data_IF_595538383824
#
_entry.id   IF_595538383824
#
_cell.length_a   1.000
_cell.length_b   1.000
_cell.length_c   1.000
_cell.angle_alpha   90.00
_cell.angle_beta   90.00
_cell.angle_gamma   90.00
#
_symmetry.space_group_name_H-M   'P 1'
#
loop_
_entity.id
_entity.type
_entity.pdbx_description
1 polymer ?
#
# COMPACT_ATOMS: atom_id res chain seq x y z
N UNK A 1 29.01 -0.22 4.04
CA UNK A 1 27.93 -0.01 5.33
C UNK A 1 26.22 -0.72 5.24
N UNK A 2 26.00 -1.34 6.01
CA UNK A 2 24.59 -1.77 6.40
C UNK A 2 23.67 -0.58 6.11
N UNK A 3 22.19 -0.82 5.30
CA UNK A 3 21.26 -0.55 5.13
C UNK A 3 20.20 0.10 6.28
N UNK A 4 20.47 1.61 6.68
CA UNK A 4 19.55 1.67 7.76
C UNK A 4 18.14 2.23 7.24
N UNK A 5 17.01 1.62 7.98
CA UNK A 5 15.31 2.07 7.80
C UNK A 5 15.00 2.57 8.94
N UNK A 6 14.06 3.78 8.56
CA UNK A 6 13.92 4.23 9.62
C UNK A 6 11.78 4.08 9.51
N UNK A 7 11.70 3.53 11.09
CA UNK A 7 9.50 3.33 10.58
C UNK A 7 9.51 4.70 11.33
N UNK A 8 8.84 5.18 10.73
CA UNK A 8 7.60 6.18 11.42
C UNK A 8 6.80 6.10 12.32
N UNK A 9 6.80 7.39 13.02
CA UNK A 9 6.09 7.10 14.51
C UNK A 9 5.65 8.46 14.33
N UNK A 10 4.69 8.69 15.35
CA UNK A 10 3.71 10.12 16.24
C UNK A 10 4.98 10.86 16.68
N UNK A 11 6.57 10.48 17.23
CA UNK A 11 7.17 10.98 17.62
C UNK A 11 8.03 11.74 16.74
N UNK A 12 8.50 11.01 15.66
CA UNK A 12 9.63 11.24 14.66
C UNK A 12 9.02 11.92 13.24
N UNK A 13 7.46 11.77 12.96
CA UNK A 13 7.03 12.47 11.73
C UNK A 13 7.59 13.69 11.05
N UNK A 14 7.53 14.30 12.26
CA UNK A 14 7.73 15.81 11.95
C UNK A 14 8.85 16.14 11.75
N UNK A 15 9.66 15.34 11.65
CA UNK A 15 11.08 15.78 11.47
C UNK A 15 11.56 14.44 10.37
N UNK A 16 10.89 13.76 9.97
CA UNK A 16 11.44 12.76 8.81
C UNK A 16 10.03 13.20 7.77
N UNK A 17 10.96 12.85 6.38
CA UNK A 17 9.95 13.23 5.41
C UNK A 17 9.72 11.69 4.74
N UNK A 18 8.36 12.07 4.41
CA UNK A 18 7.21 10.94 3.71
C UNK A 18 7.87 10.75 2.00
N UNK A 19 7.65 9.67 1.77
CA UNK A 19 8.61 9.74 0.02
C UNK A 19 7.84 9.88 -0.99
N UNK A 20 6.28 9.76 -0.57
CA UNK A 20 5.18 9.79 -1.82
C UNK A 20 5.40 10.81 -2.81
N UNK A 21 5.25 12.37 -1.86
CA UNK A 21 4.62 13.72 -2.35
C UNK A 21 6.04 14.27 -2.25
N UNK A 22 6.66 14.22 -1.44
CA UNK A 22 7.94 15.53 -1.15
C UNK A 22 8.76 15.76 -2.67
N UNK A 23 9.09 15.29 -3.82
CA UNK A 23 9.14 15.99 -4.86
C UNK A 23 8.72 16.83 -5.68
N UNK A 24 7.53 16.82 -5.15
CA UNK A 24 6.53 18.02 -6.19
C UNK A 24 5.98 19.10 -5.23
N UNK A 25 6.60 20.15 -4.98
CA UNK A 25 6.42 20.95 -5.01
C UNK A 25 4.88 22.20 -4.80
N UNK A 26 3.77 21.01 -5.76
CA UNK A 26 2.47 21.34 -6.03
C UNK A 26 1.74 20.72 -4.95
N UNK A 27 2.46 19.80 -4.59
CA UNK A 27 1.66 18.67 -3.32
C UNK A 27 2.02 19.19 -2.10
N UNK A 28 2.77 20.42 -1.84
CA UNK A 28 2.56 20.98 -0.38
C UNK A 28 1.58 20.23 0.46
N UNK A 29 0.44 21.22 0.56
CA UNK A 29 -0.71 20.51 1.42
C UNK A 29 -1.16 19.01 1.51
N UNK A 30 -1.57 18.54 0.28
CA UNK A 30 -1.65 17.18 -0.15
C UNK A 30 -0.39 16.24 1.18
N UNK A 31 0.85 16.59 0.91
CA UNK A 31 1.94 16.02 1.87
C UNK A 31 1.78 16.40 3.41
N UNK A 32 1.32 17.47 3.81
CA UNK A 32 0.95 17.68 5.06
C UNK A 32 -0.04 16.78 5.78
N UNK A 33 -0.99 17.03 4.90
CA UNK A 33 -2.36 16.38 5.05
C UNK A 33 -1.93 14.88 5.11
N UNK A 34 -0.92 13.92 4.46
CA UNK A 34 -0.67 12.87 4.43
C UNK A 34 0.17 12.81 6.02
N UNK A 35 1.01 13.52 5.77
CA UNK A 35 1.91 13.22 7.58
C UNK A 35 0.41 13.19 8.91
N UNK A 36 -0.61 14.38 8.66
CA UNK A 36 -1.79 14.45 9.39
C UNK A 36 -2.68 12.97 9.72
N UNK A 37 -2.22 12.66 8.33
CA UNK A 37 -3.34 11.29 8.45
C UNK A 37 -2.39 10.15 9.02
N UNK A 38 -1.15 9.98 8.84
CA UNK A 38 -0.47 8.98 8.99
C UNK A 38 -0.31 8.75 10.92
N UNK A 39 -0.29 9.91 11.20
CA UNK A 39 -0.26 10.36 12.79
C UNK A 39 -1.03 9.67 13.46
N UNK A 40 -2.68 9.60 12.44
CA UNK A 40 -3.93 8.75 13.45
C UNK A 40 -3.55 7.40 13.23
N UNK A 41 -3.34 6.72 11.43
CA UNK A 41 -3.01 5.58 11.20
C UNK A 41 -2.07 4.75 11.95
N UNK A 42 -0.87 5.81 12.39
CA UNK A 42 0.17 4.52 13.25
C UNK A 42 -0.81 4.43 14.71
N UNK A 43 -1.89 4.65 15.24
CA UNK A 43 -2.84 4.29 16.47
C UNK A 43 -3.67 3.18 15.94
N UNK A 44 -3.40 2.94 14.82
CA UNK A 44 -4.48 1.56 14.42
C UNK A 44 -3.36 0.86 13.14
N UNK A 45 -1.95 0.49 14.02
CA UNK A 45 -1.45 -0.54 13.32
C UNK A 45 -0.53 -0.69 11.73
N UNK A 46 -0.74 0.93 11.57
CA UNK A 46 -0.68 1.46 10.23
C UNK A 46 1.36 1.35 10.05
N UNK A 47 2.10 1.09 9.18
CA UNK A 47 3.57 1.22 9.07
C UNK A 47 3.66 2.39 8.14
N UNK A 48 4.81 2.82 8.01
CA UNK A 48 5.19 3.71 7.23
C UNK A 48 6.61 3.48 7.67
N UNK A 49 7.21 2.70 6.54
CA UNK A 49 8.89 2.41 6.83
C UNK A 49 9.63 2.76 5.19
N UNK A 50 10.86 3.32 5.66
CA UNK A 50 11.54 3.60 4.72
C UNK A 50 13.02 3.64 4.54
N UNK A 51 14.10 3.94 3.48
CA UNK A 51 15.22 3.76 3.73
C UNK A 51 15.75 5.12 4.44
N UNK A 52 16.70 5.46 5.62
CA UNK A 52 17.40 6.41 5.74
C UNK A 52 18.36 7.24 5.36
N UNK A 53 17.50 7.49 3.93
CA UNK A 53 18.18 8.66 2.55
C UNK A 53 16.79 9.42 2.41
N UNK A 54 17.03 10.76 1.43
CA UNK A 54 16.26 11.12 0.91
C UNK A 54 15.74 10.54 -0.28
N UNK A 55 15.17 9.21 -0.15
CA UNK A 55 15.32 8.55 -1.48
C UNK A 55 13.67 8.29 -1.45
N UNK A 56 13.03 7.78 -2.73
CA UNK A 56 11.67 6.97 -2.93
C UNK A 56 12.21 5.28 -2.62
N UNK A 57 12.20 5.25 -1.68
CA UNK A 57 12.49 3.73 -1.00
C UNK A 57 11.71 3.16 -0.01
N UNK A 58 10.54 2.94 0.45
CA UNK A 58 9.93 2.67 1.11
C UNK A 58 8.95 1.89 1.50
N UNK A 59 8.12 1.27 2.28
CA UNK A 59 6.70 0.12 2.16
C UNK A 59 6.08 0.80 3.06
N UNK A 60 4.72 1.26 2.90
CA UNK A 60 3.61 1.32 3.31
C UNK A 60 2.53 0.03 3.80
N UNK A 61 2.13 -0.41 5.01
CA UNK A 61 1.12 -1.54 4.97
C UNK A 61 0.34 -0.97 6.30
N UNK A 62 -0.63 -2.03 6.60
CA UNK A 62 -1.42 -2.07 7.80
C UNK A 62 -2.14 -2.70 7.93
N UNK A 63 -3.17 -3.23 9.14
CA UNK A 63 -4.18 -3.93 9.14
C UNK A 63 -5.17 -4.11 7.62
N UNK A 64 -5.66 -4.92 7.05
CA UNK A 64 -6.07 -5.28 6.02
C UNK A 64 -7.80 -4.83 6.15
N UNK A 65 -8.39 -4.84 7.33
CA UNK A 65 -9.85 -4.85 7.93
C UNK A 65 -10.37 -3.32 7.55
N UNK A 66 -8.84 -2.68 7.84
CA UNK A 66 -8.90 -0.84 8.04
C UNK A 66 -8.47 -0.46 6.68
N UNK A 67 -8.12 -1.20 5.55
CA UNK A 67 -8.26 -0.96 4.39
C UNK A 67 -9.14 -0.32 3.50
N UNK A 68 -8.99 1.20 2.56
CA UNK A 68 -9.28 1.43 1.88
C UNK A 68 -9.76 0.87 0.26
N UNK A 69 -8.96 -0.19 0.20
CA UNK A 69 -8.92 -0.57 -0.64
C UNK A 69 -10.32 -1.96 -0.40
N UNK A 70 -11.23 -2.34 -1.64
CA UNK A 70 -12.12 -3.05 -1.27
C UNK A 70 -11.92 -4.88 -1.67
N UNK A 71 -11.55 -4.91 -0.28
CA UNK A 71 -10.90 -6.68 -0.33
C UNK A 71 -11.25 -7.04 1.54
N UNK A 72 -11.62 -8.25 1.17
CA UNK A 72 -11.95 -9.13 2.15
C UNK A 72 -10.75 -10.07 2.45
N UNK A 73 -10.20 -9.20 3.73
CA UNK A 73 -8.88 -10.04 4.02
C UNK A 73 -8.71 -9.92 5.79
N UNK A 74 -9.64 -10.60 6.40
CA UNK A 74 -9.32 -10.60 8.07
C UNK A 74 -7.87 -11.62 8.32
N UNK A 75 -7.80 -10.79 8.94
CA UNK A 75 -6.15 -11.13 9.73
C UNK A 75 -4.96 -10.88 8.94
N UNK A 76 -4.72 -10.33 7.62
CA UNK A 76 -3.63 -9.97 6.76
C UNK A 76 -3.36 -8.02 7.34
N UNK A 77 -1.81 -8.13 6.67
CA UNK A 77 -1.50 -7.10 6.56
C UNK A 77 -1.77 -6.26 4.67
N UNK A 78 -2.11 -5.14 4.80
CA UNK A 78 -2.32 -4.73 3.66
C UNK A 78 -1.66 -3.94 2.95
N UNK A 79 -0.60 -4.28 1.92
CA UNK A 79 0.53 -3.26 1.47
C UNK A 79 -0.03 -2.02 0.55
N UNK A 80 -0.30 -1.24 1.11
CA UNK A 80 -1.15 0.04 0.50
C UNK A 80 0.11 0.57 -0.42
N UNK A 81 1.34 0.97 -0.45
CA UNK A 81 2.31 1.27 -1.08
C UNK A 81 3.20 1.01 -1.23
N UNK A 82 4.61 0.73 -2.12
CA UNK A 82 6.09 0.19 -1.98
C UNK A 82 6.67 0.98 -3.09
N UNK A 83 7.47 1.23 -2.91
CA UNK A 83 8.53 2.03 -4.04
C UNK A 83 9.88 1.81 -3.77
N UNK A 84 10.10 1.57 -4.77
CA UNK A 84 12.19 1.08 -4.80
C UNK A 84 12.90 2.33 -6.25
N UNK A 85 13.41 3.31 -5.57
CA UNK A 85 13.03 3.91 -7.81
C UNK A 85 14.67 4.06 -7.53
N UNK A 86 15.41 4.53 -8.92
CA UNK A 86 16.43 5.10 -9.06
C UNK A 86 17.83 4.36 -9.19
N UNK A 87 18.83 4.69 -8.46
CA UNK A 87 20.22 4.12 -7.84
C UNK A 87 19.93 3.00 -7.36
N UNK A 88 18.74 3.04 -6.03
CA UNK A 88 18.43 1.79 -5.27
C UNK A 88 17.97 0.44 -5.75
N UNK A 89 17.36 0.65 -7.19
CA UNK A 89 17.03 -0.59 -7.63
C UNK A 89 17.84 -1.47 -7.74
N UNK A 90 17.69 -2.93 -7.38
CA UNK A 90 18.70 -3.84 -7.34
C UNK A 90 20.02 -3.99 -6.07
N UNK A 91 19.40 -3.01 -5.40
CA UNK A 91 20.35 -3.23 -4.43
C UNK A 91 19.75 -3.53 -3.50
N UNK A 92 18.87 -4.84 -3.08
CA UNK A 92 18.17 -5.22 -2.08
C UNK A 92 17.71 -5.11 -1.17
N UNK A 93 17.52 -3.54 -1.06
CA UNK A 93 15.92 -2.55 -0.99
C UNK A 93 15.14 -3.21 -0.21
N UNK A 94 14.12 -3.94 -1.71
CA UNK A 94 12.80 -4.11 -1.80
C UNK A 94 12.70 -5.25 -0.58
N UNK A 95 13.86 -6.58 -1.09
CA UNK A 95 13.90 -7.69 0.07
C UNK A 95 13.58 -7.21 1.47
N UNK A 96 14.70 -6.30 1.98
CA UNK A 96 14.63 -6.23 3.04
C UNK A 96 13.05 -5.47 3.66
N UNK A 97 12.82 -4.32 2.84
CA UNK A 97 11.74 -3.80 3.03
C UNK A 97 10.39 -4.55 2.91
N UNK A 98 10.63 -5.38 2.36
CA UNK A 98 9.54 -6.50 1.81
C UNK A 98 9.53 -7.41 3.54
N UNK A 99 10.44 -8.34 4.05
CA UNK A 99 11.16 -9.14 5.07
C UNK A 99 10.67 -8.56 6.11
N UNK A 100 10.91 -7.42 6.29
CA UNK A 100 10.45 -6.35 7.34
C UNK A 100 9.06 -6.13 7.46
N UNK A 101 8.02 -6.52 6.92
CA UNK A 101 6.66 -6.52 6.84
C UNK A 101 6.11 -7.86 7.09
N UNK A 102 7.22 -8.54 6.63
CA UNK A 102 7.01 -9.79 7.02
C UNK A 102 7.01 -10.35 8.00
N UNK A 103 7.82 -9.68 8.89
CA UNK A 103 8.36 -10.34 10.41
C UNK A 103 7.38 -9.44 11.36
N UNK A 104 7.13 -8.36 10.68
CA UNK A 104 5.72 -7.35 11.57
C UNK A 104 4.70 -8.19 11.67
N UNK A 105 4.03 -8.77 10.32
CA UNK A 105 2.88 -9.98 10.36
C UNK A 105 2.97 -11.35 10.95
N UNK A 106 4.27 -11.53 11.17
CA UNK A 106 4.34 -12.81 12.18
C UNK A 106 4.12 -12.57 13.83
N UNK A 107 5.02 -11.25 14.08
CA UNK A 107 4.91 -10.71 15.31
C UNK A 107 3.64 -10.29 16.05
N UNK A 108 2.64 -10.34 14.97
CA UNK A 108 1.43 -9.39 15.18
C UNK A 108 0.54 -10.76 15.09
N UNK A 109 0.77 -11.90 14.74
CA UNK A 109 0.29 -13.25 14.77
C UNK A 109 -0.81 -12.81 13.51
N UNK A 110 -0.32 -12.86 12.25
CA UNK A 110 -1.61 -12.30 11.27
C UNK A 110 -1.13 -13.37 10.07
N UNK A 111 -1.75 -13.98 9.67
CA UNK A 111 -1.70 -14.94 8.33
C UNK A 111 -1.05 -14.55 6.75
N UNK A 112 -1.02 -13.44 7.02
CA UNK A 112 0.62 -12.87 5.65
C UNK A 112 -0.59 -11.69 4.96
N UNK A 113 0.58 -11.38 4.21
CA UNK A 113 0.24 -9.96 3.54
C UNK A 113 -0.77 -9.93 2.15
N UNK A 114 -0.96 -9.42 1.95
CA UNK A 114 -1.59 -8.71 0.76
C UNK A 114 -1.96 -7.47 -0.07
N UNK A 115 -1.87 -7.46 -1.17
CA UNK A 115 -1.98 -6.27 -2.27
C UNK A 115 -2.70 -6.37 -3.19
N UNK A 116 -3.09 -4.98 -4.24
CA UNK A 116 -3.80 -5.22 -5.19
C UNK A 116 -2.84 -4.81 -6.20
N UNK A 117 -2.66 -5.60 -7.25
CA UNK A 117 -1.61 -4.47 -8.25
C UNK A 117 -2.26 -4.89 -9.52
N UNK A 118 -1.86 -4.15 -10.56
CA UNK A 118 -2.27 -4.09 -11.93
C UNK A 118 -1.63 -5.04 -12.70
N UNK A 119 -2.67 -5.56 -13.74
CA UNK A 119 -2.22 -6.85 -14.64
C UNK A 119 -1.43 -6.20 -16.35
N UNK A 120 -1.83 -4.97 -16.63
CA UNK A 120 -0.83 -4.22 -17.05
C UNK A 120 -0.02 -3.05 -16.45
N UNK A 121 0.81 -1.82 -16.81
CA UNK A 121 1.35 -1.08 -16.47
C UNK A 121 0.36 0.06 -16.67
N UNK A 122 -0.10 -0.22 -14.88
CA UNK A 122 -0.83 1.11 -14.27
C UNK A 122 0.63 1.87 -13.45
N UNK A 123 0.24 3.02 -13.49
CA UNK A 123 1.02 4.12 -13.01
C UNK A 123 0.56 4.25 -11.16
N UNK A 124 1.82 4.12 -10.41
CA UNK A 124 1.38 3.89 -8.98
C UNK A 124 1.46 2.65 -8.15
N UNK A 125 1.25 1.81 -9.11
CA UNK A 125 0.87 0.33 -8.43
C UNK A 125 2.15 -0.44 -8.29
N UNK A 126 2.39 -1.64 -7.36
CA UNK A 126 3.41 -2.39 -7.48
C UNK A 126 3.71 -2.97 -8.40
N UNK A 127 4.74 -3.83 -8.64
CA UNK A 127 5.51 -4.77 -9.72
C UNK A 127 5.13 -5.79 -9.21
N UNK A 128 3.76 -6.49 -10.48
CA UNK A 128 2.93 -8.00 -9.93
C UNK A 128 4.07 -8.99 -10.09
N UNK A 129 5.11 -8.95 -11.03
CA UNK A 129 6.07 -9.97 -11.37
C UNK A 129 7.52 -10.14 -10.39
N UNK A 130 7.45 -8.65 -9.85
CA UNK A 130 8.40 -8.92 -8.90
C UNK A 130 7.93 -9.52 -7.53
N UNK A 131 6.86 -8.89 -7.02
CA UNK A 131 5.95 -9.50 -5.94
C UNK A 131 5.88 -11.07 -6.10
N UNK A 132 5.35 -11.74 -7.13
CA UNK A 132 5.30 -12.78 -7.97
C UNK A 132 6.40 -14.01 -7.39
N UNK A 133 8.01 -13.38 -8.25
CA UNK A 133 9.18 -13.68 -6.94
C UNK A 133 9.70 -13.45 -5.81
N UNK A 134 8.86 -13.10 -4.83
CA UNK A 134 9.54 -12.98 -3.60
C UNK A 134 8.15 -14.03 -3.44
N UNK A 135 7.51 -14.58 -3.70
CA UNK A 135 6.14 -15.69 -3.07
C UNK A 135 4.70 -15.30 -3.12
N UNK A 136 4.38 -14.47 -3.49
CA UNK A 136 3.48 -14.20 -3.83
C UNK A 136 2.37 -14.58 -4.53
N UNK A 137 1.30 -15.08 -3.84
CA UNK A 137 0.36 -15.71 -5.04
C UNK A 137 -0.70 -15.21 -5.95
N UNK A 138 -0.91 -14.89 -6.85
CA UNK A 138 -2.37 -14.88 -7.29
C UNK A 138 -3.79 -15.07 -6.87
N UNK A 139 -4.65 -14.77 -6.05
CA UNK A 139 -5.76 -15.22 -5.32
C UNK A 139 -6.59 -14.95 -6.28
N UNK A 140 -7.00 -13.65 -6.78
CA UNK A 140 -8.07 -13.58 -7.51
C UNK A 140 -7.93 -12.17 -8.58
N UNK A 141 -8.83 -12.47 -9.63
CA UNK A 141 -8.35 -11.33 -11.19
C UNK A 141 -9.83 -10.63 -10.94
N UNK A 142 -9.77 -9.50 -11.35
CA UNK A 142 -10.94 -8.80 -11.81
C UNK A 142 -11.22 -8.88 -13.29
N UNK A 143 -12.36 -8.25 -13.99
CA UNK A 143 -11.72 -8.61 -15.16
C UNK A 143 -11.27 -6.83 -16.06
N UNK A 144 -11.35 -5.90 -14.72
CA UNK A 144 -10.44 -4.54 -15.31
C UNK A 144 -8.72 -4.24 -15.41
N UNK A 145 -8.31 -5.76 -15.32
CA UNK A 145 -6.98 -5.69 -15.20
C UNK A 145 -6.10 -5.25 -13.75
N UNK A 146 -6.95 -5.64 -12.52
CA UNK A 146 -6.68 -5.59 -10.98
C UNK A 146 -6.77 -7.31 -11.02
N UNK A 147 -5.89 -7.44 -10.38
CA UNK A 147 -5.13 -8.98 -9.23
C UNK A 147 -5.13 -8.57 -7.74
N UNK A 148 -5.69 -9.52 -7.04
CA UNK A 148 -5.05 -9.51 -5.33
C UNK A 148 -4.26 -10.37 -5.59
N UNK A 149 -2.63 -9.78 -4.61
CA UNK A 149 -2.05 -11.45 -4.47
C UNK A 149 -1.82 -11.24 -3.05
N UNK A 150 -1.23 -12.68 -2.64
CA UNK A 150 -1.13 -12.74 -0.91
C UNK A 150 -0.15 -13.70 -1.11
N UNK A 151 1.08 -13.23 0.28
CA UNK A 151 1.61 -13.97 0.86
C UNK A 151 1.52 -14.43 1.93
N UNK A 152 0.76 -16.08 1.80
CA UNK A 152 0.66 -16.89 3.22
C UNK A 152 1.96 -16.82 4.19
N UNK A 153 1.83 -16.45 5.55
CA UNK A 153 2.35 -16.64 6.33
C UNK A 153 2.31 -18.46 7.10
N UNK A 154 0.88 -18.08 7.44
CA UNK A 154 -0.23 -19.27 7.90
C UNK A 154 -1.35 -20.05 6.31
N UNK A 155 -0.76 -21.66 6.17
CA UNK A 155 -0.75 -22.19 4.70
C UNK A 155 -2.21 -22.30 4.58
N UNK A 156 -3.09 -22.59 5.95
CA UNK A 156 -4.31 -23.03 6.53
C UNK A 156 -5.15 -21.54 6.65
N UNK A 157 -4.69 -20.56 6.39
CA UNK A 157 -5.85 -19.18 6.41
C UNK A 157 -6.53 -19.23 5.18
N UNK A 158 -7.73 -18.82 5.53
CA UNK A 158 -8.31 -18.71 4.36
C UNK A 158 -8.32 -17.57 3.07
N UNK A 159 -8.39 -17.69 1.92
CA UNK A 159 -8.13 -16.89 0.86
C UNK A 159 -8.92 -15.80 1.00
N UNK A 160 -7.48 -14.54 0.77
CA UNK A 160 -8.57 -13.30 0.90
C UNK A 160 -9.34 -13.11 -0.46
N UNK A 161 -10.25 -12.19 -0.29
CA UNK A 161 -10.93 -12.40 -1.87
C UNK A 161 -11.49 -10.89 -1.93
N UNK A 162 -11.77 -10.13 -3.39
CA UNK A 162 -12.23 -9.17 -3.44
C UNK A 162 -13.60 -8.96 -2.98
N UNK A 163 -13.85 -7.40 -2.46
CA UNK A 163 -15.51 -7.13 -1.92
C UNK A 163 -16.70 -7.61 -3.19
N UNK A 164 -17.81 -8.27 -2.71
CA UNK A 164 -18.52 -8.69 -4.08
C UNK A 164 -19.35 -7.75 -4.46
N UNK A 165 -18.94 -6.64 -4.46
CA UNK A 165 -19.65 -5.53 -4.98
C UNK A 165 -18.92 -4.97 -5.97
N UNK A 166 -17.16 -5.05 -6.00
CA UNK A 166 -16.40 -5.18 -6.91
C UNK A 166 -16.47 -5.81 -8.06
N UNK A 167 -16.38 -7.49 -7.60
CA UNK A 167 -16.27 -8.14 -8.39
C UNK A 167 -17.50 -8.50 -9.32
N UNK A 168 -19.33 -8.20 -8.66
CA UNK A 168 -20.53 -8.19 -9.19
C UNK A 168 -20.65 -7.43 -10.24
N UNK A 169 -19.48 -6.25 -10.03
CA UNK A 169 -20.05 -4.40 -10.62
C UNK A 169 -21.54 -3.92 -10.22
N UNK A 170 -21.78 -4.15 -8.97
CA UNK A 170 -22.89 -3.61 -8.10
C UNK A 170 -22.51 -2.98 -7.61
N UNK A 171 -23.09 -1.61 -6.90
CA UNK A 171 -22.91 -1.00 -6.00
C UNK A 171 -23.93 -1.27 -4.79
N UNK A 172 -23.36 -1.13 -3.76
CA UNK A 172 -24.02 -0.89 -2.12
C UNK A 172 -25.16 0.07 -2.35
N UNK A 173 -24.49 1.06 -2.57
CA UNK A 173 -25.82 2.43 -2.52
C UNK A 173 -26.24 2.56 -4.22
N UNK A 174 -27.53 2.74 -4.36
CA UNK A 174 -28.64 2.08 -5.28
C UNK A 174 -28.77 3.59 -5.75
N UNK A 175 -28.39 4.71 -4.53
CA UNK A 175 -28.92 6.18 -5.40
C UNK A 175 -27.96 7.01 -5.01
N UNK A 176 -27.76 7.73 -6.29
CA UNK A 176 -26.26 9.26 -5.85
C UNK A 176 -25.05 8.37 -6.78
N UNK A 177 -23.49 8.86 -6.48
CA UNK A 177 -22.58 8.47 -6.89
C UNK A 177 -21.58 8.64 -6.17
N UNK A 178 -21.00 6.99 -5.72
CA UNK A 178 -19.81 6.37 -5.09
C UNK A 178 -18.54 6.63 -5.86
N UNK A 179 -17.97 7.58 -5.08
CA UNK A 179 -16.69 7.55 -5.22
C UNK A 179 -15.62 6.81 -4.74
N UNK A 180 -14.86 5.46 -4.89
CA UNK A 180 -13.97 4.88 -4.21
C UNK A 180 -12.30 5.87 -4.80
N UNK A 181 -12.08 6.63 -3.61
CA UNK A 181 -11.05 7.56 -3.63
C UNK A 181 -9.42 6.54 -2.99
N UNK A 182 -8.45 6.26 -4.01
CA UNK A 182 -7.33 5.55 -2.90
C UNK A 182 -6.57 6.39 -2.50
N UNK A 183 -5.86 6.28 -1.45
CA UNK A 183 -4.96 7.46 -0.81
C UNK A 183 -3.64 7.42 -1.46
N UNK A 184 -3.39 6.35 -2.20
CA UNK A 184 -2.09 6.64 -3.27
C UNK A 184 -2.29 7.60 -4.03
N UNK A 185 -3.50 8.12 -4.03
CA UNK A 185 -3.62 9.06 -5.37
C UNK A 185 -4.37 11.02 -4.28
N UNK A 186 -4.12 11.05 -2.54
CA UNK A 186 -3.98 11.96 -2.37
C UNK A 186 -3.23 13.22 -2.76
N UNK A 187 -1.84 12.56 -2.89
CA UNK A 187 -0.41 13.65 -3.44
C UNK A 187 -0.77 14.30 -4.67
N UNK A 188 -1.87 13.82 -5.23
CA UNK A 188 -2.30 14.19 -6.65
C UNK A 188 -3.22 15.36 -6.44
N UNK A 189 -3.03 16.49 -7.16
CA UNK A 189 -4.33 17.47 -6.95
C UNK A 189 -4.95 17.00 -8.09
N UNK A 190 -6.48 16.54 -7.85
CA UNK A 190 -7.58 16.12 -8.66
C UNK A 190 -7.65 17.69 -9.93
N UNK A 191 -7.60 17.45 -10.44
CA UNK A 191 -7.84 17.84 -11.81
C UNK A 191 -9.43 18.47 -11.65
N UNK A 192 -10.37 19.43 -11.53
CA UNK A 192 -11.72 18.88 -11.91
C UNK A 192 -11.81 18.81 -13.03
N UNK A 193 -12.51 17.61 -12.91
CA UNK A 193 -13.46 17.16 -14.05
C UNK A 193 -14.58 18.20 -14.46
N UNK A 194 -14.53 19.01 -15.76
CA UNK A 194 -15.11 19.90 -16.16
C UNK A 194 -16.23 19.07 -17.00
N UNK A 195 -17.25 18.57 -15.98
CA UNK A 195 -18.52 17.93 -16.80
C UNK A 195 -18.98 19.25 -17.71
N UNK A 196 -18.64 18.84 -19.08
CA UNK A 196 -19.38 19.73 -20.21
C UNK A 196 -20.49 19.22 -20.58
#
# INVERSE_FOLDING_TARGET
MEAKYITLTKENIEKEHICCAFSDKKCKDSYELKKTWLKNEFENGYVFRRLDERAKVFIEYGPAEKAWVPVNAPNYLMINCFWVSGKYKGCGHGKALLQSAVEDAKAQGRDGLVTVVGTSKFHFMGDAKWLLRQGFETIEKLPYGFSLLALKINSAAPDPSFNGTVSSGECEEKEGVVVYLSLIHISEPTRPISIS
#
